data_IF_977267245643
#
_entry.id   IF_977267245643
#
_cell.length_a   1.000
_cell.length_b   1.000
_cell.length_c   1.000
_cell.angle_alpha   90.00
_cell.angle_beta   90.00
_cell.angle_gamma   90.00
#
_symmetry.space_group_name_H-M   'P 1'
#
loop_
_entity.id
_entity.type
_entity.pdbx_description
1 polymer ?
#
# COMPACT_ATOMS: atom_id res chain seq x y z
N UNK A 1 10.07 21.04 -5.62
CA UNK A 1 8.19 20.68 -5.28
C UNK A 1 9.03 18.72 -5.31
N UNK A 2 9.65 18.23 -6.33
CA UNK A 2 10.30 16.69 -6.87
C UNK A 2 10.04 15.87 -5.45
N UNK A 3 11.19 16.53 -4.63
CA UNK A 3 11.54 16.18 -3.15
C UNK A 3 10.03 16.06 -2.09
N UNK A 4 8.99 16.87 -2.29
CA UNK A 4 8.09 16.71 -2.02
C UNK A 4 6.76 15.24 -1.98
N UNK A 5 7.04 15.45 -3.47
CA UNK A 5 6.61 13.75 -3.87
C UNK A 5 6.70 12.53 -2.75
N UNK A 6 8.57 12.22 -2.61
CA UNK A 6 8.41 10.99 -1.90
C UNK A 6 7.87 11.21 -0.09
N UNK A 7 7.80 12.18 -0.06
CA UNK A 7 7.25 12.55 1.50
C UNK A 7 5.91 12.15 1.40
N UNK A 8 5.02 12.64 0.11
CA UNK A 8 3.45 12.41 0.50
C UNK A 8 3.62 11.06 0.18
N UNK A 9 4.51 10.30 -1.06
CA UNK A 9 4.04 9.08 -1.35
C UNK A 9 4.36 7.83 0.48
N UNK A 10 5.11 8.82 1.00
CA UNK A 10 5.79 7.95 2.28
C UNK A 10 4.50 8.03 3.59
N UNK A 11 4.18 9.38 3.61
CA UNK A 11 3.05 9.24 3.99
C UNK A 11 1.56 8.81 3.53
N UNK A 12 1.13 8.40 2.31
CA UNK A 12 0.44 7.71 2.13
C UNK A 12 0.59 5.86 2.26
N UNK A 13 1.85 5.66 2.22
CA UNK A 13 1.92 4.40 2.47
C UNK A 13 2.03 4.07 4.20
N UNK A 14 2.45 5.47 4.61
CA UNK A 14 1.62 4.89 6.35
C UNK A 14 0.30 5.14 6.53
N UNK A 15 -0.34 6.07 5.97
CA UNK A 15 -1.95 6.17 6.24
C UNK A 15 -2.51 4.78 5.78
N UNK A 16 -1.90 4.04 4.56
CA UNK A 16 -2.53 2.61 4.00
C UNK A 16 -2.50 1.48 5.05
N UNK A 17 -1.15 1.48 5.49
CA UNK A 17 -0.57 0.49 6.41
C UNK A 17 -1.80 0.58 7.50
N UNK A 18 -1.85 2.17 8.35
CA UNK A 18 -1.97 1.80 9.36
C UNK A 18 -3.75 1.24 9.04
N UNK A 19 -4.45 1.66 8.26
CA UNK A 19 -6.04 1.97 7.80
C UNK A 19 -5.56 0.19 7.78
N UNK A 20 -5.39 -0.22 6.93
CA UNK A 20 -4.91 -1.87 6.70
C UNK A 20 -4.98 -2.61 8.31
N UNK A 21 -4.21 -2.31 8.73
CA UNK A 21 -3.35 -2.59 10.27
C UNK A 21 -5.36 -2.61 11.30
N UNK A 22 -5.64 -1.54 11.53
CA UNK A 22 -6.82 -1.33 11.70
C UNK A 22 -7.86 -2.66 11.39
N UNK A 23 -8.00 -2.58 10.02
CA UNK A 23 -8.97 -3.01 9.22
C UNK A 23 -8.76 -4.94 10.14
N UNK A 24 -7.39 -5.46 10.43
CA UNK A 24 -6.96 -6.81 10.29
C UNK A 24 -7.17 -7.14 12.07
N UNK A 25 -6.94 -5.66 12.98
CA UNK A 25 -6.92 -6.05 14.22
C UNK A 25 -8.44 -5.94 14.94
N UNK A 26 -9.40 -5.23 14.22
CA UNK A 26 -10.75 -5.51 14.51
C UNK A 26 -11.46 -6.24 13.06
N UNK A 27 -11.41 -7.21 12.88
CA UNK A 27 -11.53 -7.63 11.73
C UNK A 27 -13.46 -7.60 11.37
N UNK A 28 -13.92 -6.43 10.09
CA UNK A 28 -15.11 -6.38 9.97
C UNK A 28 -15.48 -7.57 9.41
N UNK A 29 -17.00 -7.89 9.22
CA UNK A 29 -17.44 -9.30 8.68
C UNK A 29 -17.15 -9.62 7.30
N UNK A 30 -16.83 -10.49 6.67
CA UNK A 30 -16.12 -10.72 5.71
C UNK A 30 -17.44 -10.77 4.45
N UNK A 31 -16.96 -10.12 3.34
CA UNK A 31 -17.72 -9.50 2.64
C UNK A 31 -18.60 -8.44 3.04
N UNK A 32 -18.17 -7.60 3.84
CA UNK A 32 -18.47 -6.20 4.18
C UNK A 32 -17.99 -5.09 3.50
N UNK A 33 -18.42 -4.16 3.23
CA UNK A 33 -18.03 -2.80 2.20
C UNK A 33 -16.33 -2.28 3.23
N UNK A 34 -16.22 -2.40 4.50
CA UNK A 34 -15.44 -2.09 5.07
C UNK A 34 -13.66 -2.63 5.02
N UNK A 35 -14.19 -4.05 4.74
CA UNK A 35 -13.35 -5.22 4.11
C UNK A 35 -12.62 -4.91 2.64
N UNK A 36 -14.02 -4.55 1.55
CA UNK A 36 -13.36 -4.14 0.54
C UNK A 36 -12.26 -3.04 0.19
N UNK A 37 -12.59 -2.05 1.00
CA UNK A 37 -12.31 -0.72 1.41
C UNK A 37 -10.87 -0.68 1.48
N UNK A 38 -10.12 -1.39 2.58
CA UNK A 38 -9.01 -2.12 2.77
C UNK A 38 -8.31 -2.39 2.25
N UNK A 39 -8.70 -3.49 1.13
CA UNK A 39 -8.12 -3.85 -0.21
C UNK A 39 -8.19 -3.03 -1.46
N UNK A 40 -9.13 -2.36 -1.95
CA UNK A 40 -8.84 -1.20 -2.59
C UNK A 40 -8.19 -0.09 -2.31
N UNK A 41 -8.20 0.16 -1.03
CA UNK A 41 -7.50 1.35 -0.48
C UNK A 41 -5.60 0.64 -1.05
N UNK A 42 -4.93 -0.65 -0.56
CA UNK A 42 -4.08 -0.85 -1.13
C UNK A 42 -4.28 -0.98 -2.42
N UNK A 43 -4.92 -1.54 -3.08
CA UNK A 43 -4.30 -1.63 -4.61
C UNK A 43 -4.69 -0.51 -5.23
N UNK A 44 -5.37 0.41 -5.16
CA UNK A 44 -5.45 1.86 -5.88
C UNK A 44 -4.73 2.77 -5.60
N UNK A 45 -4.15 3.11 -4.02
CA UNK A 45 -3.39 3.80 -3.95
C UNK A 45 -1.90 3.56 -3.69
N UNK A 46 -1.60 2.35 -3.25
CA UNK A 46 -0.19 1.76 -3.61
C UNK A 46 0.61 1.98 -4.81
N UNK A 47 -0.07 2.03 -5.91
CA UNK A 47 0.60 2.04 -7.59
C UNK A 47 0.77 3.34 -7.27
N UNK A 48 -0.42 4.42 -7.06
CA UNK A 48 -0.40 6.06 -6.95
C UNK A 48 1.38 6.67 -6.33
N UNK A 49 0.90 6.06 -4.70
CA UNK A 49 2.67 6.29 -3.94
C UNK A 49 3.58 5.54 -4.98
N UNK A 50 3.60 4.47 -5.45
CA UNK A 50 5.01 4.27 -6.01
C UNK A 50 5.27 5.10 -7.19
N UNK A 51 4.53 5.39 -7.82
CA UNK A 51 4.23 6.48 -9.55
C UNK A 51 4.95 7.76 -8.34
N UNK A 52 4.32 8.26 -7.16
CA UNK A 52 4.98 9.83 -7.05
C UNK A 52 6.28 9.37 -6.11
N UNK A 53 6.76 8.46 -5.66
CA UNK A 53 7.92 8.07 -5.50
C UNK A 53 9.17 7.97 -6.55
N UNK A 54 8.20 7.39 -7.49
CA UNK A 54 9.50 7.57 -8.97
C UNK A 54 9.83 8.98 -9.44
N UNK A 55 8.10 9.67 -9.91
CA UNK A 55 8.64 11.04 -10.19
C UNK A 55 9.43 12.16 -9.13
N UNK A 56 9.72 12.01 -8.00
CA UNK A 56 10.47 12.26 -6.88
C UNK A 56 11.52 12.04 -7.63
N UNK A 57 11.96 11.40 -8.58
CA UNK A 57 13.76 11.78 -8.85
C UNK A 57 14.19 12.82 -8.96
N UNK A 58 15.33 13.23 -8.46
CA UNK A 58 16.20 14.72 -8.65
C UNK A 58 17.60 14.19 -9.21
N UNK A 59 18.14 14.80 -10.45
CA UNK A 59 19.03 14.16 -10.80
C UNK A 59 19.39 12.94 -11.27
N UNK A 60 18.06 12.01 -11.62
CA UNK A 60 18.29 10.78 -11.85
C UNK A 60 18.34 9.90 -11.13
N UNK A 61 18.15 10.28 -9.57
CA UNK A 61 18.58 9.45 -8.97
C UNK A 61 17.17 9.44 -7.95
N UNK A 62 16.54 8.21 -6.71
CA UNK A 62 15.79 8.38 -6.14
C UNK A 62 16.76 8.73 -4.73
N UNK A 63 15.70 9.55 -3.61
CA UNK A 63 16.17 9.72 -2.78
C UNK A 63 15.94 8.50 -1.51
N UNK A 64 16.51 8.46 -0.61
CA UNK A 64 16.30 7.17 0.32
C UNK A 64 14.55 7.35 0.84
N UNK A 65 14.28 8.31 0.97
CA UNK A 65 12.89 8.11 1.56
C UNK A 65 12.24 7.80 -0.01
N UNK A 66 12.36 7.91 -0.86
CA UNK A 66 11.97 7.77 -2.34
C UNK A 66 11.49 5.78 -2.59
N UNK A 67 12.72 5.48 -2.21
CA UNK A 67 13.06 4.10 -2.42
C UNK A 67 12.56 3.16 -1.35
N UNK A 68 12.27 3.66 0.00
CA UNK A 68 11.87 3.19 1.09
C UNK A 68 10.13 3.11 0.78
N UNK A 69 9.85 4.50 0.52
CA UNK A 69 8.13 4.59 0.26
C UNK A 69 7.78 3.32 -0.89
N UNK A 70 8.72 3.13 -2.00
CA UNK A 70 8.50 2.24 -3.04
C UNK A 70 8.33 0.62 -2.32
N UNK A 71 9.68 0.41 -1.70
CA UNK A 71 9.47 -0.64 -1.23
C UNK A 71 8.44 -0.89 -0.04
N UNK A 72 7.97 0.01 0.81
CA UNK A 72 6.36 -0.29 1.70
C UNK A 72 5.63 -0.48 0.88
N UNK A 73 5.38 -0.06 -0.07
CA UNK A 73 4.29 -0.07 -1.19
C UNK A 73 3.73 -1.61 -2.04
N UNK A 74 5.37 -1.57 -2.48
CA UNK A 74 5.74 -2.73 -2.65
C UNK A 74 5.18 -4.11 -1.91
N UNK A 75 5.73 -3.92 -1.02
CA UNK A 75 5.20 -5.13 0.41
C UNK A 75 4.04 -5.02 0.75
N UNK A 76 3.04 -4.38 0.82
CA UNK A 76 1.63 -3.95 0.99
C UNK A 76 0.75 -4.69 -0.25
N UNK A 77 1.44 -4.53 -1.56
CA UNK A 77 0.50 -5.09 -2.82
C UNK A 77 0.78 -6.52 -2.17
N UNK A 78 2.39 -7.36 -2.39
CA UNK A 78 2.79 -8.36 -1.75
C UNK A 78 2.23 -8.91 -0.73
N UNK A 79 1.71 -8.62 0.31
CA UNK A 79 0.66 -8.78 1.44
C UNK A 79 -0.52 -9.00 1.14
N UNK A 80 -1.10 -7.91 0.42
CA UNK A 80 -2.20 -8.22 -0.11
C UNK A 80 -2.84 -9.88 -1.08
N UNK A 81 -1.56 -9.39 -2.39
CA UNK A 81 -1.54 -10.80 -2.93
C UNK A 81 -1.60 -12.31 -2.16
N UNK A 82 -0.85 -12.69 -1.20
CA UNK A 82 -0.77 -13.34 -0.34
C UNK A 82 -1.92 -13.48 0.58
N UNK A 83 -2.11 -12.65 1.01
CA UNK A 83 -3.36 -13.29 2.05
C UNK A 83 -4.80 -13.40 1.09
N UNK A 84 -4.54 -12.50 -0.39
CA UNK A 84 -6.12 -13.62 -1.21
C UNK A 84 -6.04 -14.63 -1.53
N UNK A 85 -4.33 -14.78 -1.94
CA UNK A 85 -3.60 -16.30 -2.53
C UNK A 85 -4.27 -17.68 -1.20
N UNK A 86 -3.54 -16.87 0.02
CA UNK A 86 -3.66 -17.70 0.89
C UNK A 86 -5.40 -18.11 1.39
N UNK A 87 -6.35 -17.03 1.64
CA UNK A 87 -7.85 -16.72 1.83
C UNK A 87 -8.45 -17.87 0.77
N UNK A 88 -7.86 -17.68 -0.68
CA UNK A 88 -8.67 -18.32 -1.73
C UNK A 88 -7.70 -20.16 -1.66
N UNK A 89 -6.50 -20.05 -0.94
CA UNK A 89 -5.83 -21.95 -1.17
C UNK A 89 -6.45 -22.34 0.46
N UNK A 90 -6.60 -21.66 1.20
CA UNK A 90 -7.03 -22.06 2.51
C UNK A 90 -8.62 -22.50 2.98
N UNK A 91 -9.64 -21.45 2.61
CA UNK A 91 -10.95 -21.44 2.24
C UNK A 91 -11.67 -21.38 1.02
N UNK A 92 -11.27 -22.30 -0.23
CA UNK A 92 -11.65 -22.80 -1.04
C UNK A 92 -12.92 -21.90 -1.91
N UNK A 93 -12.51 -20.30 -1.80
CA UNK A 93 -13.59 -19.38 -2.41
C UNK A 93 -12.73 -18.64 -3.44
#
# INVERSE_FOLDING_TARGET
>A
MRWYLSHVSLTLFICITLFTLYSFMFPPEAGSPLQGLAYASILLLSPVGMLLALLSRTRGKLSRIGITAIAGHSVLILFLFLYMTLGYLILGV
#
